data_IF_815608350619
#
_entry.id   IF_815608350619
#
_cell.length_a   1.000
_cell.length_b   1.000
_cell.length_c   1.000
_cell.angle_alpha   90.00
_cell.angle_beta   90.00
_cell.angle_gamma   90.00
#
_symmetry.space_group_name_H-M   'P 1'
#
loop_
_entity.id
_entity.type
_entity.pdbx_description
1 polymer ?
#
# COMPACT_ATOMS: atom_id res chain seq x y z
N UNK A 1 -20.23 -19.67 31.01
CA UNK A 1 -18.82 -18.89 31.69
C UNK A 1 -18.36 -18.16 30.86
N UNK A 2 -18.08 -19.11 29.86
CA UNK A 2 -17.05 -18.85 28.71
C UNK A 2 -17.44 -17.51 27.85
N UNK A 3 -18.66 -17.25 28.10
CA UNK A 3 -18.71 -15.77 27.76
C UNK A 3 -18.18 -14.23 28.45
N UNK A 4 -18.27 -14.40 29.21
CA UNK A 4 -17.60 -13.52 30.56
C UNK A 4 -16.05 -13.79 30.18
N UNK A 5 -15.50 -14.62 30.19
CA UNK A 5 -13.74 -15.13 29.44
C UNK A 5 -13.51 -14.20 28.40
N UNK A 6 -14.06 -14.46 27.32
CA UNK A 6 -13.63 -13.80 25.60
C UNK A 6 -13.88 -12.60 26.11
N UNK A 7 -14.90 -12.07 26.72
CA UNK A 7 -15.36 -10.52 26.01
C UNK A 7 -14.16 -9.83 27.34
N UNK A 8 -13.64 -10.24 28.57
CA UNK A 8 -12.81 -9.88 29.08
C UNK A 8 -11.22 -10.03 28.62
N UNK A 9 -10.74 -11.44 27.59
CA UNK A 9 -10.22 -11.28 27.00
C UNK A 9 -9.38 -10.07 26.28
N UNK A 10 -10.51 -9.68 25.41
CA UNK A 10 -10.71 -8.74 23.99
C UNK A 10 -10.25 -7.28 24.99
N UNK A 11 -11.08 -7.29 26.01
CA UNK A 11 -10.51 -5.73 27.20
C UNK A 11 -9.20 -5.73 27.94
N UNK A 12 -8.46 -7.01 28.22
CA UNK A 12 -7.58 -7.03 28.46
C UNK A 12 -6.43 -7.08 27.58
N UNK A 13 -6.36 -7.46 26.62
CA UNK A 13 -5.45 -7.14 25.20
C UNK A 13 -5.34 -5.59 24.77
N UNK A 14 -6.36 -5.02 24.52
CA UNK A 14 -6.60 -3.69 24.57
C UNK A 14 -6.02 -2.90 25.27
N UNK A 15 -5.82 -3.07 26.74
CA UNK A 15 -5.31 -2.49 27.90
C UNK A 15 -4.08 -2.88 27.78
N UNK A 16 -3.14 -3.83 27.48
CA UNK A 16 -1.98 -4.42 27.41
C UNK A 16 -1.39 -3.25 26.09
N UNK A 17 -2.30 -3.51 24.66
CA UNK A 17 -1.50 -2.56 23.98
C UNK A 17 -1.42 -1.54 24.20
N UNK A 18 -2.83 -0.38 24.57
CA UNK A 18 -2.36 1.18 25.10
C UNK A 18 -1.41 1.10 25.96
N UNK A 19 -1.10 0.17 27.17
CA UNK A 19 0.09 0.42 27.87
C UNK A 19 1.58 -0.03 27.35
N UNK A 20 1.93 -0.51 25.68
CA UNK A 20 3.21 -1.19 25.28
C UNK A 20 2.87 -0.07 24.29
N UNK A 21 2.37 0.98 24.22
CA UNK A 21 2.61 2.13 22.83
C UNK A 21 1.93 2.87 23.29
N UNK A 22 2.95 3.65 23.49
CA UNK A 22 2.54 5.38 23.54
C UNK A 22 1.93 6.04 22.73
N UNK A 23 1.32 5.42 21.52
CA UNK A 23 0.97 5.97 20.09
C UNK A 23 -0.37 6.71 20.42
N UNK A 24 -1.07 7.68 19.89
CA UNK A 24 -2.09 8.22 19.57
C UNK A 24 -3.07 7.52 18.73
N UNK A 25 -2.57 6.81 17.92
CA UNK A 25 -3.15 6.25 17.30
C UNK A 25 -3.02 4.34 17.74
N UNK A 26 -4.23 3.83 17.30
CA UNK A 26 -4.61 2.45 17.25
C UNK A 26 -4.94 1.62 16.63
N UNK A 27 -4.79 0.92 14.84
CA UNK A 27 -4.50 0.21 14.30
C UNK A 27 -5.54 -1.15 14.78
N UNK A 28 -6.85 -0.94 14.35
CA UNK A 28 -7.65 -2.14 14.46
C UNK A 28 -8.16 -3.34 13.50
N UNK A 29 -7.68 -3.23 12.32
CA UNK A 29 -7.63 -3.65 11.22
C UNK A 29 -8.87 -3.62 10.67
N UNK A 30 -10.00 -4.49 10.82
CA UNK A 30 -11.19 -4.36 9.75
C UNK A 30 -11.38 -4.77 8.18
N UNK A 31 -10.19 -5.35 7.97
CA UNK A 31 -10.02 -5.90 6.76
C UNK A 31 -11.04 -7.31 6.79
N UNK A 32 -11.14 -7.23 5.55
CA UNK A 32 -11.27 -9.36 4.60
C UNK A 32 -12.26 -10.10 5.75
N UNK A 33 -13.14 -9.66 7.08
CA UNK A 33 -13.89 -9.69 7.47
C UNK A 33 -15.44 -10.50 6.80
N UNK A 34 -15.15 -11.98 6.64
CA UNK A 34 -16.47 -12.97 6.10
C UNK A 34 -17.55 -12.75 6.86
N UNK A 35 -18.75 -12.09 5.89
CA UNK A 35 -20.03 -11.92 6.76
C UNK A 35 -20.79 -13.24 6.61
N UNK A 36 -20.05 -13.78 5.64
CA UNK A 36 -20.91 -15.39 5.64
C UNK A 36 -21.58 -15.95 6.88
N UNK A 37 -21.12 -16.22 7.75
CA UNK A 37 -21.31 -16.94 8.85
C UNK A 37 -22.36 -16.02 10.15
N UNK A 38 -22.20 -14.69 9.56
CA UNK A 38 -23.41 -13.52 10.48
C UNK A 38 -24.46 -13.51 10.08
N UNK A 39 -24.34 -13.86 8.77
CA UNK A 39 -26.33 -13.98 7.93
C UNK A 39 -26.44 -15.21 8.79
N UNK A 40 -26.04 -16.35 9.61
CA UNK A 40 -26.99 -17.65 9.71
C UNK A 40 -26.50 -17.82 11.41
N UNK A 41 -26.17 -16.58 11.94
CA UNK A 41 -25.80 -16.53 13.27
C UNK A 41 -26.28 -16.11 14.25
N UNK A 42 -27.63 -16.49 14.70
CA UNK A 42 -29.11 -16.31 15.64
C UNK A 42 -28.20 -15.34 16.76
N UNK A 43 -26.94 -15.17 17.31
CA UNK A 43 -26.80 -14.03 17.90
C UNK A 43 -26.83 -12.98 17.38
N UNK A 44 -25.59 -12.84 15.80
CA UNK A 44 -25.45 -11.96 15.67
C UNK A 44 -27.41 -11.28 14.80
N UNK A 45 -28.14 -12.03 14.29
CA UNK A 45 -29.34 -11.74 13.80
C UNK A 45 -30.12 -10.64 14.90
N UNK A 46 -30.13 -11.64 16.15
CA UNK A 46 -30.54 -10.64 17.31
C UNK A 46 -30.27 -9.60 17.63
N UNK A 47 -28.60 -9.57 17.70
CA UNK A 47 -28.14 -8.27 17.54
C UNK A 47 -28.25 -6.94 16.99
N UNK A 48 -28.44 -7.64 15.78
CA UNK A 48 -29.12 -6.47 14.32
C UNK A 48 -30.59 -6.34 15.09
N UNK A 49 -30.91 -7.39 14.89
CA UNK A 49 -32.57 -6.89 15.80
C UNK A 49 -32.12 -5.69 16.28
N UNK A 50 -31.88 -5.93 17.69
CA UNK A 50 -31.65 -5.14 19.20
C UNK A 50 -31.13 -3.57 18.97
N UNK A 51 -30.26 -3.79 17.98
CA UNK A 51 -29.37 -2.21 17.32
C UNK A 51 -30.19 -1.61 16.06
N UNK A 52 -31.08 -1.73 15.71
CA UNK A 52 -32.16 -1.61 14.47
C UNK A 52 -30.80 -1.37 12.99
N UNK A 53 -29.80 -2.61 12.79
CA UNK A 53 -29.23 -2.60 11.85
C UNK A 53 -29.37 -3.45 10.95
N UNK A 54 -29.15 -2.85 10.24
CA UNK A 54 -30.03 -3.35 8.69
C UNK A 54 -29.21 -4.76 7.78
N UNK A 55 -28.08 -4.63 8.08
CA UNK A 55 -27.45 -5.82 7.64
C UNK A 55 -26.05 -5.74 8.27
N UNK A 56 -25.20 -7.01 8.02
CA UNK A 56 -23.99 -7.48 8.40
C UNK A 56 -23.06 -6.11 8.17
N UNK A 57 -23.01 -5.44 7.41
CA UNK A 57 -21.80 -4.33 7.25
C UNK A 57 -22.14 -3.43 8.50
N UNK A 58 -23.80 -2.88 8.83
CA UNK A 58 -23.67 -2.31 9.49
C UNK A 58 -23.55 -2.75 10.92
N UNK A 59 -23.10 -4.24 11.11
CA UNK A 59 -23.13 -4.92 12.55
C UNK A 59 -21.70 -4.99 12.78
N UNK A 60 -20.91 -4.92 11.68
CA UNK A 60 -19.46 -4.59 11.36
C UNK A 60 -19.12 -3.47 12.45
N UNK A 61 -19.76 -2.02 11.03
CA UNK A 61 -19.45 -0.50 11.82
C UNK A 61 -19.80 -0.43 13.57
N UNK A 62 -21.37 -1.71 13.81
CA UNK A 62 -21.52 -1.15 15.19
C UNK A 62 -20.40 -1.82 16.01
N UNK A 63 -19.74 -2.88 15.58
CA UNK A 63 -18.62 -3.12 16.36
C UNK A 63 -17.49 -2.64 16.48
N UNK A 64 -17.29 -1.93 15.45
CA UNK A 64 -16.05 -0.77 15.21
C UNK A 64 -16.08 0.41 16.28
N UNK A 65 -17.48 0.99 16.20
CA UNK A 65 -17.83 2.18 16.60
C UNK A 65 -17.75 1.93 18.12
N UNK A 66 -17.87 0.62 18.77
CA UNK A 66 -17.69 0.28 20.14
C UNK A 66 -16.13 0.42 20.38
N UNK A 67 -15.81 -0.16 19.43
CA UNK A 67 -14.06 -0.49 20.30
C UNK A 67 -13.35 1.10 19.94
N UNK A 68 -14.08 1.86 18.69
CA UNK A 68 -13.74 3.57 18.51
C UNK A 68 -13.92 3.66 19.99
N UNK A 69 -14.98 4.31 20.50
CA UNK A 69 -15.57 4.51 21.64
C UNK A 69 -15.04 4.27 23.06
N UNK A 70 -14.43 2.92 22.65
CA UNK A 70 -13.30 2.38 24.16
C UNK A 70 -12.06 3.24 24.23
N UNK A 71 -11.44 3.07 22.78
CA UNK A 71 -10.23 4.00 22.70
C UNK A 71 -10.23 5.08 22.59
N UNK A 72 -11.10 6.05 22.83
CA UNK A 72 -11.45 7.66 22.76
C UNK A 72 -11.57 7.59 24.39
N UNK A 73 -12.03 6.48 25.01
CA UNK A 73 -12.01 6.59 26.48
C UNK A 73 -10.81 6.71 27.01
N UNK A 74 -9.58 6.53 26.24
CA UNK A 74 -8.58 6.21 27.00
C UNK A 74 -7.60 6.97 26.08
N UNK A 75 -8.17 8.09 25.60
CA UNK A 75 -7.13 9.46 24.84
C UNK A 75 -6.31 8.41 23.59
N UNK A 76 -6.96 7.52 22.84
CA UNK A 76 -6.83 6.66 21.77
C UNK A 76 -7.51 6.73 20.49
N UNK A 77 -6.72 7.37 19.04
CA UNK A 77 -7.79 7.29 17.95
C UNK A 77 -7.72 6.01 17.56
N UNK A 78 -8.81 5.60 16.54
CA UNK A 78 -8.29 4.77 15.60
C UNK A 78 -7.88 4.64 14.56
N UNK A 79 -7.34 3.40 13.98
CA UNK A 79 -7.00 3.75 12.16
C UNK A 79 -7.52 2.27 11.63
N UNK A 80 -8.42 2.42 10.82
CA UNK A 80 -8.22 1.07 10.27
C UNK A 80 -8.32 0.79 8.73
N UNK A 81 -8.67 -0.39 8.19
CA UNK A 81 -8.50 -0.69 6.64
C UNK A 81 -9.62 -0.05 6.22
N UNK A 82 -9.55 -0.03 4.77
CA UNK A 82 -11.17 0.89 4.50
C UNK A 82 -12.10 0.08 4.01
N UNK A 83 -12.04 -1.16 4.46
CA UNK A 83 -13.72 -1.95 4.39
C UNK A 83 -14.68 -1.47 6.14
N UNK A 84 -13.67 -0.34 7.01
CA UNK A 84 -14.26 0.15 7.69
C UNK A 84 -15.48 1.39 7.47
N UNK A 85 -15.31 1.70 5.81
CA UNK A 85 -16.26 2.34 5.20
C UNK A 85 -17.52 1.54 5.26
N UNK A 86 -17.56 0.30 5.00
CA UNK A 86 -18.84 -0.60 4.67
C UNK A 86 -19.70 0.02 5.79
N UNK A 87 -20.77 -0.10 5.66
CA UNK A 87 -22.31 0.00 6.78
C UNK A 87 -22.23 0.94 7.66
N UNK A 88 -21.00 2.10 7.32
CA UNK A 88 -20.61 3.12 7.60
C UNK A 88 -19.23 3.59 9.00
N UNK A 89 -18.36 4.85 8.82
CA UNK A 89 -17.90 5.08 9.51
C UNK A 89 -17.88 5.27 10.53
N UNK A 90 -17.11 5.28 11.77
CA UNK A 90 -16.82 5.74 12.98
C UNK A 90 -16.70 7.13 13.09
N UNK A 91 -17.11 8.07 13.98
CA UNK A 91 -17.03 9.41 14.03
C UNK A 91 -15.54 10.19 13.94
N UNK A 92 -14.30 9.11 14.75
CA UNK A 92 -13.30 10.07 14.66
C UNK A 92 -12.53 8.95 13.97
N UNK A 93 -12.33 8.25 13.27
CA UNK A 93 -11.89 6.96 12.28
C UNK A 93 -10.80 7.65 11.49
N UNK A 94 -9.68 6.91 11.16
CA UNK A 94 -8.86 7.10 10.69
C UNK A 94 -8.93 6.20 9.67
N UNK A 95 -8.68 5.88 7.90
CA UNK A 95 -8.69 5.18 7.14
C UNK A 95 -7.42 4.96 6.50
N UNK A 96 -7.04 3.54 6.48
CA UNK A 96 -5.75 3.05 5.64
C UNK A 96 -6.79 2.48 4.47
N UNK A 97 -6.06 3.11 3.22
CA UNK A 97 -6.67 2.84 2.09
C UNK A 97 -5.84 1.51 1.07
N UNK A 98 -6.46 0.41 1.08
CA UNK A 98 -5.07 -0.87 0.66
C UNK A 98 -6.30 -1.04 -0.77
N UNK A 99 -7.28 -1.40 -0.83
CA UNK A 99 -7.47 -1.77 -2.01
C UNK A 99 -7.48 -1.37 -3.10
N UNK A 100 -6.42 0.30 -3.29
CA UNK A 100 -7.45 1.12 -4.12
C UNK A 100 -7.07 2.34 -3.28
N UNK A 101 -7.26 3.61 -3.97
CA UNK A 101 -6.72 4.90 -3.45
C UNK A 101 -8.43 5.50 -3.59
N UNK A 102 -9.37 4.95 -3.75
CA UNK A 102 -11.34 5.06 -3.75
C UNK A 102 -11.51 5.14 -2.17
N UNK A 103 -11.28 4.29 -1.30
CA UNK A 103 -11.48 4.26 0.28
C UNK A 103 -10.76 5.29 1.01
N UNK A 104 -9.55 5.91 0.41
CA UNK A 104 -8.74 7.06 1.34
C UNK A 104 -9.49 8.30 0.98
N UNK A 105 -10.06 8.31 -0.61
CA UNK A 105 -10.43 9.86 -1.03
C UNK A 105 -12.10 9.86 -0.63
N UNK A 106 -12.74 8.65 -0.34
CA UNK A 106 -13.72 8.83 0.28
C UNK A 106 -14.23 9.00 1.19
N UNK A 107 -13.17 8.62 2.22
CA UNK A 107 -12.70 9.14 3.88
C UNK A 107 -12.64 10.58 3.29
N UNK A 108 -11.76 11.14 3.36
CA UNK A 108 -11.20 12.27 2.69
C UNK A 108 -12.34 13.39 2.60
N UNK A 109 -13.25 12.95 1.88
CA UNK A 109 -14.30 13.86 0.77
C UNK A 109 -15.39 13.88 2.69
N UNK A 110 -15.15 12.57 3.42
CA UNK A 110 -16.14 13.03 4.57
C UNK A 110 -15.19 13.55 5.96
N UNK A 111 -15.06 13.85 5.50
CA UNK A 111 -14.10 15.02 6.64
C UNK A 111 -13.03 14.04 7.65
N UNK A 112 -12.50 12.67 7.11
CA UNK A 112 -12.06 11.90 7.77
C UNK A 112 -10.47 12.06 7.28
N UNK A 113 -9.67 11.45 8.24
CA UNK A 113 -8.56 11.46 7.87
C UNK A 113 -7.97 10.19 7.25
N UNK A 114 -7.19 10.03 5.69
CA UNK A 114 -6.58 9.04 5.49
C UNK A 114 -4.98 8.76 5.24
N UNK A 115 -4.79 7.60 5.43
CA UNK A 115 -3.53 6.94 5.36
C UNK A 115 -3.48 6.58 3.72
N UNK A 116 -2.53 6.25 3.15
CA UNK A 116 -3.11 6.08 1.18
C UNK A 116 -1.87 4.52 1.04
N UNK A 117 -2.38 3.71 0.65
CA UNK A 117 -1.53 2.45 0.90
C UNK A 117 -1.59 1.62 -0.35
N UNK A 118 -1.86 1.73 -1.28
CA UNK A 118 -2.92 1.08 -2.17
C UNK A 118 -1.92 -0.11 -2.71
N UNK A 119 -2.66 -1.31 -3.01
CA UNK A 119 -1.89 -2.52 -3.20
C UNK A 119 -0.34 -2.42 -4.35
N UNK A 120 -1.31 -1.59 -5.33
CA UNK A 120 -0.49 -1.00 -6.58
C UNK A 120 0.32 -0.97 -6.48
N UNK A 121 1.40 0.20 -5.64
CA UNK A 121 2.55 1.00 -5.30
C UNK A 121 3.20 1.01 -4.34
N UNK A 122 2.31 0.40 -3.28
CA UNK A 122 3.30 0.47 -1.46
C UNK A 122 2.83 -0.92 -0.64
N UNK A 123 2.80 -2.18 -1.62
CA UNK A 123 2.73 -3.63 -1.38
C UNK A 123 4.21 -3.77 -1.76
N UNK A 124 5.36 -3.68 -0.65
CA UNK A 124 6.77 -4.01 -0.75
C UNK A 124 7.00 -5.40 -0.70
N UNK A 125 5.98 -6.39 -0.56
CA UNK A 125 6.04 -7.79 0.00
C UNK A 125 5.56 -8.59 -1.68
N UNK A 126 5.06 -8.05 -2.51
CA UNK A 126 5.05 -8.22 -3.63
C UNK A 126 6.33 -8.03 -5.02
N UNK A 127 6.58 -8.47 -5.79
CA UNK A 127 7.71 -8.88 -6.55
C UNK A 127 8.12 -7.61 -7.15
N UNK A 128 9.40 -7.55 -7.07
CA UNK A 128 9.82 -6.07 -8.01
C UNK A 128 10.73 -6.50 -9.18
N UNK A 129 10.63 -7.03 -9.94
CA UNK A 129 10.93 -7.21 -11.24
C UNK A 129 10.28 -9.24 -11.39
N UNK A 130 10.54 -9.44 -13.00
CA UNK A 130 10.30 -10.78 -13.40
C UNK A 130 10.37 -12.23 -12.18
N UNK A 131 8.85 -12.76 -11.84
CA UNK A 131 8.69 -13.45 -11.00
C UNK A 131 9.62 -14.84 -10.93
N UNK A 132 10.40 -15.25 -12.19
CA UNK A 132 11.00 -16.45 -12.39
C UNK A 132 12.88 -16.22 -12.32
N UNK A 133 12.89 -14.97 -11.79
CA UNK A 133 14.34 -14.28 -11.54
C UNK A 133 14.47 -14.31 -10.26
N UNK A 134 12.93 -13.82 -9.33
CA UNK A 134 13.18 -13.44 -8.07
C UNK A 134 12.58 -14.39 -6.88
N UNK A 135 13.04 -14.16 -5.75
CA UNK A 135 12.71 -15.53 -4.61
C UNK A 135 11.23 -14.99 -4.92
N UNK A 136 10.37 -16.09 -3.93
CA UNK A 136 9.00 -16.51 -4.00
C UNK A 136 8.64 -14.82 -3.08
N UNK A 137 7.51 -14.17 -3.56
CA UNK A 137 6.98 -13.44 -3.00
C UNK A 137 5.41 -13.47 -3.46
N UNK A 138 4.48 -12.58 -3.11
CA UNK A 138 3.34 -12.57 -2.95
C UNK A 138 2.65 -11.37 -4.11
N UNK A 139 2.08 -11.85 -4.66
CA UNK A 139 0.92 -11.05 -6.11
C UNK A 139 1.50 -10.84 -7.28
N UNK A 140 1.14 -9.26 -7.57
CA UNK A 140 1.90 -9.03 -8.77
C UNK A 140 3.51 -8.40 -8.69
N UNK A 141 4.03 -8.18 -10.13
CA UNK A 141 4.94 -7.14 -10.05
C UNK A 141 4.44 -5.42 -9.69
N UNK A 142 5.75 -5.18 -8.76
CA UNK A 142 5.70 -3.46 -8.71
C UNK A 142 6.96 -3.14 -8.39
N UNK A 143 7.63 -2.99 -9.93
CA UNK A 143 8.70 -2.36 -9.88
C UNK A 143 9.04 -1.05 -9.40
N UNK A 144 10.31 -0.60 -9.07
CA UNK A 144 10.51 0.69 -8.59
C UNK A 144 9.90 1.85 -8.92
N UNK A 145 9.73 2.08 -10.23
CA UNK A 145 9.39 3.01 -11.49
C UNK A 145 7.90 3.25 -10.95
N UNK A 146 7.37 2.00 -10.75
CA UNK A 146 5.35 2.08 -10.33
C UNK A 146 5.81 2.95 -9.09
N UNK A 147 6.07 2.38 -8.14
CA UNK A 147 6.32 2.75 -6.80
C UNK A 147 6.64 4.30 -7.01
N UNK A 148 7.82 5.13 -7.38
CA UNK A 148 7.58 6.17 -7.79
C UNK A 148 6.83 6.66 -8.18
N UNK A 149 5.96 6.49 -9.09
CA UNK A 149 5.25 7.62 -10.06
C UNK A 149 3.87 7.51 -9.43
N UNK A 150 3.13 6.91 -8.25
CA UNK A 150 2.38 7.47 -6.89
C UNK A 150 2.58 8.35 -6.69
N UNK A 151 0.85 8.90 -7.13
CA UNK A 151 0.40 10.26 -6.30
C UNK A 151 -0.53 10.48 -5.52
N UNK A 152 -0.56 10.19 -4.43
CA UNK A 152 -1.43 10.16 -3.12
C UNK A 152 -2.72 11.35 -2.81
N UNK A 153 -2.09 12.14 -3.31
CA UNK A 153 -2.89 13.56 -2.69
C UNK A 153 -2.74 14.71 -4.31
N UNK A 154 -2.98 13.72 -5.39
CA UNK A 154 -3.36 14.54 -6.82
C UNK A 154 -4.29 15.58 -6.82
N UNK A 155 -3.85 17.43 -7.32
CA UNK A 155 -4.30 18.24 -7.48
C UNK A 155 -5.81 18.37 -8.13
N UNK A 156 -6.25 17.34 -8.40
CA UNK A 156 -7.45 17.53 -9.22
C UNK A 156 -8.74 17.12 -7.96
N UNK A 157 -8.30 16.66 -6.81
CA UNK A 157 -9.24 16.70 -5.53
C UNK A 157 -9.38 17.54 -5.08
N UNK A 158 -8.34 18.77 -5.24
CA UNK A 158 -9.08 20.03 -4.62
C UNK A 158 -8.21 20.09 -3.25
N UNK A 159 -7.52 21.40 -2.57
CA UNK A 159 -7.28 21.16 -1.62
C UNK A 159 -7.93 20.62 -0.32
N UNK A 160 -9.29 21.37 -0.38
CA UNK A 160 -9.95 20.65 0.74
C UNK A 160 -10.31 19.80 1.14
N UNK A 161 -9.97 18.52 -0.10
CA UNK A 161 -9.77 16.99 -0.10
C UNK A 161 -8.34 16.59 0.96
N UNK A 162 -7.16 17.00 -0.02
CA UNK A 162 -6.18 16.61 0.24
C UNK A 162 -5.29 16.90 1.62
N UNK A 163 -5.47 17.87 2.65
CA UNK A 163 -5.87 18.22 3.88
C UNK A 163 -5.69 16.96 4.49
N UNK A 164 -6.93 16.21 4.16
CA UNK A 164 -7.25 15.03 5.47
C UNK A 164 -6.47 13.86 4.57
N UNK A 165 -5.83 14.06 3.67
CA UNK A 165 -4.49 13.03 3.03
C UNK A 165 -3.07 12.84 3.82
N UNK A 166 -2.88 12.02 5.11
CA UNK A 166 -2.11 12.18 6.19
C UNK A 166 -0.36 11.91 5.17
N UNK A 167 -0.80 11.06 4.40
CA UNK A 167 0.55 10.56 3.58
C UNK A 167 0.19 9.14 2.90
N UNK A 168 1.80 8.40 3.07
CA UNK A 168 1.69 7.10 2.40
C UNK A 168 2.71 6.27 3.21
N UNK A 169 2.46 4.63 3.21
CA UNK A 169 2.45 3.65 4.13
C UNK A 169 2.96 2.62 3.01
N UNK A 170 4.35 1.91 2.98
CA UNK A 170 4.69 0.85 2.29
C UNK A 170 4.18 -0.72 3.25
N UNK A 171 3.52 -1.37 2.93
CA UNK A 171 2.85 -2.57 3.74
C UNK A 171 4.25 -3.70 3.30
N UNK A 172 4.51 -4.69 4.38
CA UNK A 172 5.44 -5.77 4.15
C UNK A 172 5.05 -7.16 5.14
N UNK A 173 3.98 -7.57 4.39
CA UNK A 173 3.40 -8.86 4.54
C UNK A 173 4.31 -10.35 4.43
N UNK A 174 4.27 -10.87 5.74
CA UNK A 174 5.68 -11.81 5.91
C UNK A 174 5.29 -13.45 5.22
N UNK A 175 4.11 -13.48 4.66
CA UNK A 175 4.05 -15.19 4.46
C UNK A 175 4.77 -15.35 3.20
N UNK A 176 5.89 -14.83 2.83
CA UNK A 176 6.78 -15.36 2.15
C UNK A 176 8.27 -14.92 2.28
N UNK A 177 8.15 -14.40 3.55
CA UNK A 177 9.57 -13.29 4.37
C UNK A 177 9.94 -13.93 5.25
N UNK A 178 10.95 -15.12 5.07
CA UNK A 178 11.31 -16.05 6.02
C UNK A 178 12.47 -15.39 6.99
N UNK A 179 13.31 -14.45 6.11
CA UNK A 179 14.48 -13.91 7.24
C UNK A 179 14.18 -12.77 6.97
N UNK A 180 15.40 -12.07 7.58
CA UNK A 180 15.17 -10.30 7.40
C UNK A 180 16.47 -9.63 6.22
N UNK A 181 17.29 -11.04 5.81
CA UNK A 181 17.80 -10.68 4.82
C UNK A 181 17.23 -10.34 3.10
N UNK A 182 16.15 -11.25 3.64
CA UNK A 182 14.62 -11.49 2.70
C UNK A 182 14.03 -10.49 2.53
N UNK A 183 13.70 -9.59 3.33
CA UNK A 183 12.74 -8.60 3.91
C UNK A 183 13.28 -7.04 3.78
N UNK A 184 14.78 -7.25 4.18
CA UNK A 184 15.73 -5.93 2.97
C UNK A 184 15.45 -6.14 1.56
N UNK A 185 15.75 -7.18 1.20
CA UNK A 185 15.90 -7.67 -0.38
C UNK A 185 14.62 -7.11 -1.40
N UNK A 186 13.21 -7.42 -0.73
CA UNK A 186 11.84 -6.86 -1.01
C UNK A 186 11.56 -5.06 -0.55
N UNK A 187 11.57 -4.73 0.75
CA UNK A 187 11.55 -3.52 1.03
C UNK A 187 12.98 -2.47 0.25
N UNK A 188 13.95 -2.57 -0.09
CA UNK A 188 14.69 -1.75 -0.83
C UNK A 188 14.91 -2.37 -2.07
N UNK A 189 15.06 -1.16 -3.08
CA UNK A 189 14.99 0.11 -2.52
C UNK A 189 14.00 1.20 -3.07
N UNK A 190 12.60 0.44 -2.92
CA UNK A 190 11.16 0.73 -2.85
C UNK A 190 10.73 2.00 -2.04
N UNK A 191 11.35 1.44 -0.48
CA UNK A 191 10.49 2.42 0.31
C UNK A 191 11.71 3.71 0.39
N UNK A 192 12.76 3.73 -0.25
CA UNK A 192 13.25 5.10 -0.69
C UNK A 192 12.89 5.84 -1.79
N UNK A 193 11.92 5.23 -2.54
CA UNK A 193 11.19 5.57 -3.56
C UNK A 193 9.78 5.74 -3.45
N UNK A 194 9.40 5.20 -2.39
CA UNK A 194 7.36 6.09 -1.60
C UNK A 194 8.12 6.62 -0.39
N UNK A 195 9.46 7.33 0.13
CA UNK A 195 9.87 8.37 1.16
C UNK A 195 9.56 9.05 0.16
N UNK A 196 10.36 9.35 -0.98
CA UNK A 196 10.04 10.35 -2.39
C UNK A 196 8.52 10.56 -2.26
N UNK A 197 8.09 9.84 -3.33
CA UNK A 197 6.60 9.91 -2.91
C UNK A 197 5.48 10.81 -2.09
N UNK A 198 6.21 10.77 -0.49
CA UNK A 198 5.94 11.21 0.47
C UNK A 198 6.14 12.48 1.20
N UNK A 199 7.38 12.52 0.24
CA UNK A 199 8.06 14.10 0.44
C UNK A 199 7.69 14.88 -0.38
N UNK A 200 7.49 14.79 -1.37
CA UNK A 200 8.11 15.44 -2.77
C UNK A 200 7.03 15.59 -3.78
N UNK A 201 6.49 17.06 -4.02
CA UNK A 201 5.11 17.02 -4.37
C UNK A 201 5.63 16.45 -6.09
N UNK A 202 4.31 16.51 -6.80
CA UNK A 202 4.29 15.73 -8.03
C UNK A 202 5.18 16.62 -8.84
N UNK A 203 5.09 17.77 -8.87
CA UNK A 203 5.88 18.81 -9.90
C UNK A 203 7.14 19.14 -9.67
N UNK A 204 8.03 18.77 -8.55
CA UNK A 204 9.27 18.83 -8.24
C UNK A 204 9.83 16.81 -8.26
N UNK A 205 8.98 16.16 -8.79
CA UNK A 205 9.11 14.28 -9.13
C UNK A 205 10.38 14.71 -10.47
N UNK A 206 11.32 14.25 -10.22
CA UNK A 206 12.20 14.00 -11.22
C UNK A 206 12.69 12.29 -11.60
N UNK A 207 12.10 11.88 -12.49
CA UNK A 207 12.60 10.02 -12.84
C UNK A 207 13.79 10.06 -13.18
N UNK A 208 14.54 10.91 -14.09
CA UNK A 208 15.31 10.67 -14.69
C UNK A 208 16.78 10.94 -13.42
N UNK A 209 16.68 11.98 -12.46
CA UNK A 209 17.53 11.98 -11.15
C UNK A 209 17.64 11.14 -10.32
N UNK A 210 15.86 10.48 -10.37
CA UNK A 210 15.59 9.97 -9.28
C UNK A 210 16.24 8.46 -9.62
N UNK A 211 16.73 8.02 -10.73
CA UNK A 211 16.89 6.78 -11.20
C UNK A 211 18.56 6.64 -10.98
N UNK A 212 19.37 8.00 -10.60
CA UNK A 212 20.38 8.37 -10.91
C UNK A 212 20.72 8.09 -9.39
N UNK A 213 20.34 8.84 -8.73
CA UNK A 213 19.91 9.03 -6.96
C UNK A 213 20.24 7.68 -6.06
N UNK A 214 19.35 7.00 -7.16
CA UNK A 214 18.71 5.21 -6.40
C UNK A 214 19.87 4.14 -6.54
N UNK A 215 20.91 4.36 -7.16
CA UNK A 215 21.41 3.51 -7.67
C UNK A 215 22.81 3.71 -6.76
N UNK A 216 22.98 4.56 -6.02
CA UNK A 216 23.98 4.92 -5.13
C UNK A 216 23.42 5.10 -3.81
N UNK A 217 21.93 5.13 -3.51
CA UNK A 217 21.60 4.50 -2.49
C UNK A 217 21.39 3.14 -2.21
N UNK A 218 21.47 2.81 -3.13
CA UNK A 218 21.79 0.67 -3.00
C UNK A 218 23.04 0.73 -2.80
N UNK A 219 24.29 0.98 -3.57
CA UNK A 219 25.72 0.74 -2.69
C UNK A 219 25.94 1.53 -1.63
N UNK A 220 25.25 2.44 -1.06
CA UNK A 220 25.22 3.04 0.35
C UNK A 220 25.09 1.72 1.49
N UNK A 221 23.22 1.66 1.45
CA UNK A 221 22.37 0.19 1.91
C UNK A 221 24.08 -0.26 2.24
N UNK A 222 24.22 -1.01 0.84
CA UNK A 222 25.20 -2.39 1.27
C UNK A 222 26.76 -2.07 1.99
N UNK A 223 26.97 -0.97 1.62
CA UNK A 223 28.11 -0.53 3.25
C UNK A 223 27.58 -0.68 3.98
N UNK A 224 26.16 -0.42 4.68
CA UNK A 224 26.00 -0.94 5.34
C UNK A 224 25.25 -2.26 5.98
N UNK A 225 25.54 -2.98 5.54
CA UNK A 225 25.14 -5.11 5.58
C UNK A 225 23.99 -5.06 5.05
N UNK A 226 23.55 -3.97 5.03
CA UNK A 226 21.82 -4.33 4.20
C UNK A 226 21.97 -5.32 2.92
N UNK A 227 21.02 -6.31 2.74
CA UNK A 227 20.76 -6.93 1.46
C UNK A 227 19.78 -6.29 0.27
N UNK A 228 19.79 -4.80 0.02
CA UNK A 228 18.98 -4.23 -0.76
C UNK A 228 18.74 -4.97 -2.38
N UNK A 229 17.80 -5.31 -2.90
CA UNK A 229 17.50 -5.46 -4.14
C UNK A 229 18.49 -4.84 -5.59
N UNK A 230 19.12 -5.50 -6.53
CA UNK A 230 19.75 -4.55 -7.64
C UNK A 230 19.07 -4.40 -8.87
N UNK A 231 18.65 -3.21 -8.96
CA UNK A 231 17.58 -2.60 -10.01
C UNK A 231 17.75 -3.76 -11.40
N UNK A 232 16.60 -4.12 -12.27
CA UNK A 232 16.85 -4.50 -13.00
C UNK A 232 17.17 -4.19 -14.14
N UNK A 233 18.27 -4.90 -14.89
CA UNK A 233 18.91 -4.61 -16.59
C UNK A 233 18.35 -4.86 -17.42
N UNK A 234 16.96 -5.32 -17.20
CA UNK A 234 15.76 -6.47 -18.26
C UNK A 234 15.31 -4.87 -18.77
N UNK A 235 15.58 -4.99 -20.55
CA UNK A 235 14.93 -3.54 -21.38
C UNK A 235 13.08 -4.21 -21.40
N UNK A 236 12.85 -2.80 -20.76
CA UNK A 236 11.05 -2.91 -20.77
C UNK A 236 10.70 -2.57 -22.11
N UNK A 237 9.99 -2.98 -22.83
CA UNK A 237 9.04 -2.47 -23.56
C UNK A 237 7.83 -2.15 -23.95
N UNK A 238 7.40 -0.83 -24.72
CA UNK A 238 5.94 -0.22 -24.30
C UNK A 238 5.93 0.30 -26.04
N UNK A 239 4.87 0.26 -26.57
CA UNK A 239 4.18 0.70 -27.64
C UNK A 239 3.09 1.56 -27.93
N UNK A 240 2.86 2.65 -28.73
CA UNK A 240 1.87 3.77 -28.68
C UNK A 240 1.86 3.41 -30.50
N UNK A 241 0.53 3.03 -30.84
CA UNK A 241 0.03 3.22 -32.20
C UNK A 241 -0.25 4.22 -32.37
N UNK A 242 -0.07 5.46 -33.40
CA UNK A 242 -0.32 6.40 -33.84
C UNK A 242 -1.03 5.72 -35.31
N UNK A 243 -2.33 5.77 -35.53
CA UNK A 243 -3.34 5.01 -36.54
C UNK A 243 -3.48 5.83 -37.52
N UNK A 244 -3.52 7.22 -37.78
CA UNK A 244 -3.78 8.68 -38.28
C UNK A 244 -2.58 8.84 -39.12
N UNK A 245 -1.33 8.53 -38.86
CA UNK A 245 0.52 8.38 -39.71
C UNK A 245 0.85 7.45 -39.31
N UNK A 246 -0.51 6.00 -39.18
CA UNK A 246 0.36 4.37 -39.47
C UNK A 246 1.80 4.21 -39.27
N UNK A 247 1.99 5.38 -38.12
CA UNK A 247 3.33 4.83 -37.19
C UNK A 247 2.97 4.07 -36.03
N UNK A 248 4.14 3.24 -35.64
CA UNK A 248 4.39 2.40 -33.93
C UNK A 248 5.73 3.26 -33.66
N UNK A 249 5.44 3.68 -32.93
CA UNK A 249 6.51 4.32 -31.75
C UNK A 249 6.90 3.70 -30.46
N UNK A 250 7.94 2.58 -30.51
CA UNK A 250 8.40 1.68 -29.36
C UNK A 250 9.71 2.48 -28.28
N UNK A 251 9.13 2.56 -27.10
CA UNK A 251 10.14 3.00 -26.00
C UNK A 251 10.26 1.75 -25.48
N UNK A 252 11.96 1.82 -25.52
CA UNK A 252 12.83 0.78 -24.77
C UNK A 252 13.51 1.78 -23.24
N UNK A 253 13.13 0.66 -21.87
CA UNK A 253 13.52 1.31 -20.84
C UNK A 253 14.36 0.29 -20.19
N UNK A 254 14.89 0.69 -18.93
CA UNK A 254 15.41 -0.03 -17.89
C UNK A 254 15.64 0.71 -16.74
N UNK A 255 15.46 -0.17 -15.45
CA UNK A 255 15.10 0.66 -14.37
C UNK A 255 16.53 1.21 -14.00
N UNK A 256 17.77 0.07 -14.49
CA UNK A 256 19.23 0.52 -14.23
C UNK A 256 19.36 1.50 -15.16
N UNK A 257 20.13 2.63 -14.14
CA UNK A 257 20.72 3.65 -15.10
C UNK A 257 22.26 4.13 -14.45
N UNK A 258 23.42 4.57 -15.47
CA UNK A 258 23.22 4.34 -16.77
C UNK A 258 23.12 2.98 -17.20
N UNK A 259 21.97 2.83 -18.31
CA UNK A 259 22.33 1.89 -19.45
C UNK A 259 22.43 1.74 -20.95
N UNK A 260 22.97 1.32 -21.84
CA UNK A 260 22.65 1.52 -23.15
C UNK A 260 22.12 0.46 -23.92
N UNK A 261 20.98 0.94 -24.34
CA UNK A 261 20.10 -0.22 -25.16
C UNK A 261 19.77 -0.61 -26.52
N UNK A 262 20.68 -1.24 -26.98
CA UNK A 262 20.88 -1.46 -28.68
C UNK A 262 19.80 -2.27 -28.93
N UNK A 263 19.29 -2.33 -29.99
CA UNK A 263 18.39 -3.01 -31.18
C UNK A 263 18.50 -2.85 -32.36
N UNK A 264 17.68 -4.01 -32.82
CA UNK A 264 17.98 -4.43 -34.32
C UNK A 264 16.32 -4.26 -34.75
N UNK A 265 16.41 -3.65 -36.18
CA UNK A 265 14.96 -3.79 -36.50
C UNK A 265 14.70 -4.95 -37.95
N UNK A 266 15.68 -5.89 -38.17
CA UNK A 266 15.93 -7.10 -38.84
C UNK A 266 16.06 -8.31 -38.40
N UNK A 267 15.39 -8.50 -37.09
CA UNK A 267 15.38 -9.63 -36.17
C UNK A 267 16.92 -10.39 -36.35
N UNK A 268 18.22 -9.63 -36.46
CA UNK A 268 19.49 -10.18 -36.06
C UNK A 268 19.86 -9.45 -34.76
N UNK A 269 20.35 -10.20 -33.88
CA UNK A 269 21.28 -9.96 -32.53
C UNK A 269 21.60 -9.12 -32.04
N UNK A 270 21.07 -8.15 -31.21
CA UNK A 270 21.77 -6.74 -31.30
C UNK A 270 23.41 -6.72 -30.76
N UNK A 271 24.32 -6.14 -31.38
CA UNK A 271 25.96 -5.73 -30.79
C UNK A 271 26.25 -4.69 -30.59
N UNK A 272 27.46 -5.23 -30.28
CA UNK A 272 27.95 -3.53 -29.59
C UNK A 272 28.20 -2.42 -30.84
N UNK A 273 27.78 -3.05 -31.69
CA UNK A 273 28.01 -1.84 -33.08
C UNK A 273 26.51 -1.36 -33.22
N UNK A 274 25.40 -1.98 -32.86
CA UNK A 274 24.39 -1.90 -33.50
C UNK A 274 23.38 -0.50 -32.59
N UNK A 275 22.36 -0.48 -33.12
CA UNK A 275 21.73 1.36 -32.88
C UNK A 275 21.49 1.12 -31.31
N UNK A 276 21.97 2.53 -30.97
CA UNK A 276 21.33 3.23 -29.48
C UNK A 276 20.10 3.18 -29.49
#
# INVERSE_FOLDING_TARGET
RDRLRSRGLGDVYKRQVIRLFPSRYIHIGGDEASRRHWKACPKCQKRMKEEGLKDESELQSYMIARIEKYLNDKGREIIGWDEILDGGLAPNATVMSWRGTEGGIAAARMGHYAIMTPESHCYLDHYQDDPETQPLAFGACIPIGQTYSYDPAPDSLGSDICKYILGVQGNVWAEYLPTYEHAEYMIYPRIIALAEVGWTPMENKHPESFKRRINNEIRYIRTKGYNPFTLSEQVQTSQTVDYAKKKIMLSLTSEKHPIDIRYTTDGSEPTVSSKL
#
